data_IF_995536246023
#
_entry.id   IF_995536246023
#
_cell.length_a   1.000
_cell.length_b   1.000
_cell.length_c   1.000
_cell.angle_alpha   90.00
_cell.angle_beta   90.00
_cell.angle_gamma   90.00
#
_symmetry.space_group_name_H-M   'P 1'
#
loop_
_entity.id
_entity.type
_entity.pdbx_description
1 polymer ?
#
# COMPACT_ATOMS: atom_id res chain seq x y z
N UNK A 1 -1.24 -13.57 -2.00
CA UNK A 1 -1.87 -13.55 -3.74
C UNK A 1 -1.07 -12.82 -4.29
N UNK A 2 -1.06 -13.57 -5.83
CA UNK A 2 -0.26 -12.81 -6.64
C UNK A 2 -1.47 -12.02 -7.67
N UNK A 3 -1.16 -10.40 -7.84
CA UNK A 3 -2.20 -9.88 -8.72
C UNK A 3 -1.59 -9.24 -9.54
N UNK A 4 -1.19 -9.60 -11.05
CA UNK A 4 -0.49 -8.80 -12.11
C UNK A 4 -2.00 -8.57 -12.82
N UNK A 5 -1.89 -7.63 -13.96
CA UNK A 5 -2.25 -6.72 -15.07
C UNK A 5 -1.66 -5.51 -15.56
N UNK A 6 -1.62 -5.27 -16.68
CA UNK A 6 -1.29 -3.93 -17.29
C UNK A 6 -2.19 -2.79 -17.46
N UNK A 7 -3.69 -3.35 -16.67
CA UNK A 7 -4.38 -2.10 -16.72
C UNK A 7 -3.79 -1.26 -15.14
N UNK A 8 -4.16 0.64 -15.56
CA UNK A 8 -4.62 1.33 -13.97
C UNK A 8 -5.08 0.45 -13.04
N UNK A 9 -6.29 -0.11 -13.00
CA UNK A 9 -6.80 -1.18 -11.94
C UNK A 9 -6.29 -1.39 -10.92
N UNK A 10 -4.63 -2.45 -11.60
CA UNK A 10 -3.90 -2.72 -10.30
C UNK A 10 -3.57 -1.39 -9.10
N UNK A 11 -3.69 -0.43 -9.30
CA UNK A 11 -3.11 0.55 -8.63
C UNK A 11 -4.09 1.16 -7.73
N UNK A 12 -5.92 0.86 -8.40
CA UNK A 12 -6.63 1.60 -7.41
C UNK A 12 -6.78 -0.35 -6.75
N UNK A 13 -6.62 -0.84 -7.09
CA UNK A 13 -6.76 -2.49 -6.27
C UNK A 13 -5.96 -2.20 -5.22
N UNK A 14 -4.80 -1.83 -5.11
CA UNK A 14 -3.43 -2.21 -4.07
C UNK A 14 -4.08 -0.79 -3.21
N UNK A 15 -4.38 0.08 -3.72
CA UNK A 15 -5.06 1.18 -2.76
C UNK A 15 -5.95 0.81 -1.80
N UNK A 16 -6.98 -0.02 -2.67
CA UNK A 16 -7.98 -0.05 -1.66
C UNK A 16 -7.87 -1.25 -0.59
N UNK A 17 -6.92 -1.82 -1.06
CA UNK A 17 -6.66 -3.28 -0.48
C UNK A 17 -5.44 -2.81 0.72
N UNK A 18 -5.05 -1.69 0.84
CA UNK A 18 -4.11 -1.14 1.86
C UNK A 18 -5.17 -0.27 2.64
N UNK A 19 -6.28 0.47 2.52
CA UNK A 19 -6.72 1.02 3.05
C UNK A 19 -7.97 0.23 4.14
N UNK A 20 -8.22 -1.00 3.13
CA UNK A 20 -9.54 -1.94 4.04
C UNK A 20 -8.43 -2.48 5.05
N UNK A 21 -7.14 -2.98 5.06
CA UNK A 21 -6.25 -3.76 6.21
C UNK A 21 -5.54 -2.53 7.07
N UNK A 22 -6.14 -1.14 7.14
CA UNK A 22 -6.29 -0.59 8.04
C UNK A 22 -7.69 0.00 8.44
N UNK A 23 -8.36 -0.06 8.30
CA UNK A 23 -10.10 -0.51 8.52
C UNK A 23 -10.19 -1.83 9.36
N UNK A 24 -9.19 -2.72 9.46
CA UNK A 24 -9.45 -3.66 10.32
C UNK A 24 -8.55 -3.90 11.50
N UNK A 25 -7.60 -2.80 11.12
CA UNK A 25 -7.22 -2.51 12.34
C UNK A 25 -5.50 -3.08 12.09
N UNK A 26 -4.74 -3.11 11.10
CA UNK A 26 -3.93 -3.43 10.63
C UNK A 26 -2.32 -2.38 10.52
N UNK A 27 -1.68 -2.78 10.66
CA UNK A 27 -0.24 -1.75 10.00
C UNK A 27 -0.11 -2.59 8.76
N UNK A 28 -0.18 -1.27 7.37
CA UNK A 28 0.43 -2.41 6.53
C UNK A 28 1.43 -1.85 5.68
N UNK A 29 2.59 -2.53 5.06
CA UNK A 29 3.66 -1.99 4.46
C UNK A 29 3.58 -2.24 3.17
N UNK A 30 3.40 -0.81 2.16
CA UNK A 30 3.06 -0.86 0.95
C UNK A 30 4.83 -1.14 0.19
N UNK A 31 5.12 -2.06 -0.36
CA UNK A 31 5.90 -1.93 -0.79
C UNK A 31 6.09 -1.59 -2.34
N UNK A 32 6.63 -0.53 -2.87
CA UNK A 32 6.50 0.12 -4.45
C UNK A 32 7.68 0.31 -5.09
N UNK A 33 7.53 -0.55 -6.31
CA UNK A 33 8.89 -0.80 -7.37
C UNK A 33 8.51 0.12 -8.39
N UNK A 34 7.21 0.80 -8.62
CA UNK A 34 6.83 1.14 -9.77
C UNK A 34 6.51 2.58 -9.42
N UNK A 35 6.57 3.17 -7.99
CA UNK A 35 6.33 4.94 -7.73
C UNK A 35 4.87 4.95 -8.00
N UNK A 36 3.44 3.63 -7.93
CA UNK A 36 2.72 3.78 -8.01
C UNK A 36 1.59 4.05 -6.48
N UNK A 37 2.47 4.08 -5.78
CA UNK A 37 1.22 4.66 -4.23
C UNK A 37 1.01 6.22 -4.21
N UNK A 38 -0.13 5.79 -3.97
CA UNK A 38 -1.12 7.36 -4.05
C UNK A 38 -1.41 7.81 -2.66
N UNK A 39 -1.29 8.59 -1.64
CA UNK A 39 -1.78 8.88 -0.62
C UNK A 39 -2.37 9.67 -0.80
N UNK A 40 -3.40 10.56 -1.76
CA UNK A 40 -3.76 11.06 -1.95
C UNK A 40 -5.72 10.44 -2.31
N UNK A 41 -5.11 9.25 -2.99
CA UNK A 41 -6.15 8.36 -3.52
C UNK A 41 -6.82 7.37 -2.00
N UNK A 42 -5.23 7.25 -1.36
CA UNK A 42 -5.63 6.34 -0.07
C UNK A 42 -6.66 7.21 1.08
N UNK A 43 -6.58 8.64 1.23
CA UNK A 43 -7.13 10.05 1.89
C UNK A 43 -8.41 9.68 1.58
N UNK A 44 -8.59 9.67 0.03
CA UNK A 44 -10.00 10.31 -0.76
C UNK A 44 -11.00 8.77 -0.38
N UNK A 45 -10.15 7.54 -0.37
CA UNK A 45 -10.65 6.32 -0.31
C UNK A 45 -11.13 6.10 1.32
N UNK A 46 -10.41 6.28 2.30
CA UNK A 46 -10.85 6.35 3.33
C UNK A 46 -11.56 7.50 4.38
N UNK A 47 -11.86 8.41 3.63
CA UNK A 47 -12.93 9.10 3.63
C UNK A 47 -13.84 8.78 3.46
N UNK A 48 -14.42 8.01 2.71
CA UNK A 48 -15.66 6.91 1.75
C UNK A 48 -16.07 6.06 2.80
N UNK A 49 -14.64 5.56 3.53
CA UNK A 49 -15.20 4.30 4.27
C UNK A 49 -15.24 5.02 5.89
N UNK A 50 -15.60 6.19 6.20
CA UNK A 50 -15.60 6.75 7.07
C UNK A 50 -14.48 7.26 8.48
N UNK A 51 -13.16 7.06 7.37
CA UNK A 51 -12.10 7.16 8.08
C UNK A 51 -11.00 8.24 8.00
N UNK A 52 -11.01 9.06 9.05
CA UNK A 52 -10.08 10.56 8.83
C UNK A 52 -8.72 9.94 8.59
N UNK A 53 -7.98 10.92 7.90
CA UNK A 53 -6.78 10.98 7.25
C UNK A 53 -5.42 10.28 8.79
N UNK A 54 -6.05 11.01 9.65
CA UNK A 54 -5.19 10.62 10.78
C UNK A 54 -5.22 8.95 11.29
N UNK A 55 -6.23 8.38 10.68
CA UNK A 55 -6.54 6.87 11.16
C UNK A 55 -5.34 6.07 9.86
N UNK A 56 -5.40 6.60 8.35
CA UNK A 56 -4.91 6.14 7.35
C UNK A 56 -3.71 6.07 7.50
N UNK A 57 -3.13 7.41 7.27
CA UNK A 57 -2.05 7.51 6.87
C UNK A 57 -0.52 7.38 7.88
N UNK A 58 -0.51 7.20 8.88
CA UNK A 58 -0.03 6.92 10.28
C UNK A 58 0.37 5.59 9.89
N UNK A 59 -0.11 4.48 9.29
CA UNK A 59 -0.70 2.87 9.48
C UNK A 59 -0.03 2.90 8.38
N UNK A 60 0.00 3.32 7.12
CA UNK A 60 0.82 2.86 5.98
C UNK A 60 2.48 3.20 5.76
N UNK A 61 3.02 2.53 6.22
CA UNK A 61 4.60 2.36 5.59
C UNK A 61 5.01 2.31 4.09
N UNK A 62 5.27 3.19 3.43
CA UNK A 62 6.23 3.28 2.53
C UNK A 62 6.91 2.75 2.13
N UNK A 63 7.95 1.52 1.89
CA UNK A 63 9.11 1.13 1.32
C UNK A 63 9.33 1.13 -0.38
N UNK A 64 10.27 1.70 -0.84
CA UNK A 64 10.64 2.10 -1.82
C UNK A 64 11.59 0.83 -2.55
N UNK A 65 12.03 0.85 -3.42
CA UNK A 65 12.74 -0.61 -4.30
C UNK A 65 13.04 0.21 -5.89
N UNK A 66 14.25 0.46 -6.07
CA UNK A 66 14.12 0.61 -7.17
C UNK A 66 15.29 -0.68 -8.24
N UNK A 67 15.46 -1.37 -7.88
CA UNK A 67 16.15 -2.87 -7.97
C UNK A 67 15.22 -4.27 -7.25
N UNK A 68 15.07 -5.42 -8.61
CA UNK A 68 15.05 -6.28 -7.75
C UNK A 68 15.75 -7.27 -6.86
N UNK A 69 16.98 -6.33 -6.44
CA UNK A 69 17.88 -6.47 -5.07
C UNK A 69 17.87 -6.37 -3.73
N UNK A 70 17.31 -4.25 -3.98
CA UNK A 70 16.65 -4.16 -2.94
C UNK A 70 15.12 -4.71 -2.32
N UNK A 71 14.08 -4.80 -3.18
CA UNK A 71 13.15 -5.09 -3.20
C UNK A 71 13.30 -6.45 -2.51
N UNK A 72 13.88 -7.88 -3.07
CA UNK A 72 13.95 -8.58 -2.31
C UNK A 72 14.99 -8.42 -0.68
N UNK A 73 15.64 -7.94 -0.64
CA UNK A 73 16.02 -7.39 0.67
C UNK A 73 15.29 -7.13 1.52
N UNK A 74 14.45 -5.97 1.15
CA UNK A 74 13.11 -5.38 1.62
C UNK A 74 12.14 -6.34 2.18
N UNK A 75 11.95 -7.46 1.17
CA UNK A 75 10.74 -8.44 1.71
C UNK A 75 11.31 -9.48 2.56
N UNK A 76 12.74 -9.74 2.54
CA UNK A 76 13.63 -10.59 3.30
C UNK A 76 13.32 -9.99 5.24
N UNK A 77 14.40 -8.78 5.18
CA UNK A 77 14.15 -8.03 6.36
C UNK A 77 12.48 -7.67 7.08
N UNK A 78 11.56 -8.21 6.45
CA UNK A 78 10.15 -8.01 6.81
C UNK A 78 9.33 -9.69 7.38
N UNK A 79 10.02 -10.27 6.89
CA UNK A 79 9.97 -12.06 7.16
C UNK A 79 10.84 -12.42 8.83
N UNK A 80 11.68 -11.83 8.76
CA UNK A 80 12.38 -12.50 10.41
C UNK A 80 11.65 -11.42 11.42
#
# INVERSE_FOLDING_TARGET
TLIDSGSDFVFHLTTLLAVRAVMEGHEVVFLDGGNSVDPHGMVALGKRAGLAREDVLPRVHVARAFTCHQMTTLILDMLD
#
